data_IF_872482985913
#
_entry.id   IF_872482985913
#
_cell.length_a   1.000
_cell.length_b   1.000
_cell.length_c   1.000
_cell.angle_alpha   90.00
_cell.angle_beta   90.00
_cell.angle_gamma   90.00
#
_symmetry.space_group_name_H-M   'P 1'
#
loop_
_entity.id
_entity.type
_entity.pdbx_description
1 polymer ?
#
# COMPACT_ATOMS: atom_id res chain seq x y z
N UNK A 1 0.00 -10.47 -7.57
CA UNK A 1 0.39 -10.12 -6.02
C UNK A 1 1.26 -10.91 -5.55
N UNK A 2 1.24 -12.45 -5.06
CA UNK A 2 1.50 -13.53 -4.89
C UNK A 2 3.14 -13.81 -5.19
N UNK A 3 3.11 -13.17 -6.50
CA UNK A 3 4.45 -13.08 -7.57
C UNK A 3 5.66 -11.88 -6.58
N UNK A 4 4.84 -10.62 -6.42
CA UNK A 4 5.38 -9.65 -6.08
C UNK A 4 5.74 -9.87 -4.85
N UNK A 5 5.08 -10.56 -4.23
CA UNK A 5 5.51 -10.88 -2.48
C UNK A 5 6.65 -11.56 -2.36
N UNK A 6 6.95 -12.94 -3.06
CA UNK A 6 7.90 -13.60 -3.74
C UNK A 6 8.99 -13.22 -4.17
N UNK A 7 8.99 -12.51 -4.78
CA UNK A 7 10.23 -11.53 -5.42
C UNK A 7 10.77 -10.51 -4.84
N UNK A 8 10.12 -9.88 -3.96
CA UNK A 8 10.80 -8.94 -2.55
C UNK A 8 10.54 -9.31 -1.08
N UNK A 9 10.98 -10.99 -0.98
CA UNK A 9 10.98 -11.85 -0.12
C UNK A 9 10.04 -11.15 1.16
N UNK A 10 8.51 -11.23 1.11
CA UNK A 10 8.03 -10.66 1.92
C UNK A 10 6.59 -11.59 2.53
N UNK A 11 7.16 -12.21 3.34
CA UNK A 11 6.56 -13.57 3.71
C UNK A 11 5.51 -12.57 4.93
N UNK A 12 3.97 -12.63 4.94
CA UNK A 12 3.24 -12.64 5.65
C UNK A 12 2.33 -13.95 6.58
N UNK A 13 1.98 -13.47 7.81
CA UNK A 13 0.75 -14.21 8.39
C UNK A 13 -0.52 -13.49 8.35
N UNK A 14 -1.37 -14.31 8.75
CA UNK A 14 -2.59 -13.58 9.21
C UNK A 14 -2.89 -12.73 8.64
N UNK A 15 -2.89 -12.73 7.11
CA UNK A 15 -3.42 -11.24 5.36
C UNK A 15 -4.77 -11.69 5.87
N UNK A 16 -5.42 -9.99 5.48
CA UNK A 16 -6.36 -9.55 5.36
C UNK A 16 -6.49 -8.67 3.95
N UNK A 17 -7.82 -9.34 3.15
CA UNK A 17 -8.04 -8.03 2.14
C UNK A 17 -8.81 -7.16 2.33
N UNK A 18 -8.55 -5.85 2.18
CA UNK A 18 -9.62 -5.24 2.59
C UNK A 18 -10.57 -4.08 1.59
N UNK A 19 -11.67 -4.46 1.87
CA UNK A 19 -12.68 -4.07 0.73
C UNK A 19 -12.62 -2.77 0.68
N UNK A 20 -11.66 -1.90 -0.16
CA UNK A 20 -11.31 -0.50 -0.48
C UNK A 20 -12.87 0.06 -1.30
N UNK A 21 -14.14 -0.42 -1.32
CA UNK A 21 -15.41 0.27 -1.47
C UNK A 21 -15.99 1.39 -0.21
N UNK A 22 -15.54 0.86 0.62
CA UNK A 22 -15.25 1.92 1.91
C UNK A 22 -14.90 2.93 2.32
N UNK A 23 -13.67 2.82 1.66
CA UNK A 23 -12.74 4.16 1.53
C UNK A 23 -12.26 4.99 0.52
N UNK A 24 -12.23 4.17 -0.57
CA UNK A 24 -12.30 4.90 -1.93
C UNK A 24 -13.08 4.49 -2.71
N UNK A 25 -13.12 5.49 -3.88
CA UNK A 25 -14.07 4.40 -5.46
C UNK A 25 -13.06 4.46 -5.97
N UNK A 26 -11.60 4.74 -6.14
CA UNK A 26 -10.35 3.81 -6.92
C UNK A 26 -10.45 2.24 -6.98
N UNK A 27 -10.78 2.16 -8.33
CA UNK A 27 -10.74 0.79 -8.68
C UNK A 27 -9.73 0.33 -8.76
N UNK A 28 -8.35 1.17 -8.90
CA UNK A 28 -6.84 0.46 -9.55
C UNK A 28 -6.08 -0.06 -8.21
N UNK A 29 -6.54 -0.09 -6.89
CA UNK A 29 -5.90 -0.33 -5.67
C UNK A 29 -6.38 -1.69 -5.26
N UNK A 30 -5.40 -2.35 -4.27
CA UNK A 30 -5.93 -3.59 -3.41
C UNK A 30 -5.26 -3.08 -1.88
N UNK A 31 -5.57 -3.65 -1.01
CA UNK A 31 -4.77 -3.65 0.10
C UNK A 31 -4.94 -4.68 0.44
N UNK A 32 -3.74 -5.07 1.61
CA UNK A 32 -3.59 -6.47 2.01
C UNK A 32 -3.05 -5.75 3.79
N UNK A 33 -3.91 -6.12 4.26
CA UNK A 33 -2.93 -6.17 5.96
C UNK A 33 -2.65 -7.19 6.34
N UNK A 34 -1.68 -7.99 6.83
CA UNK A 34 -1.07 -9.30 7.63
C UNK A 34 0.10 -8.58 8.75
N UNK A 35 1.03 -9.60 9.54
CA UNK A 35 1.84 -9.50 9.91
C UNK A 35 2.93 -10.36 9.55
N UNK A 36 4.00 -9.28 9.77
CA UNK A 36 5.70 -10.28 9.33
C UNK A 36 5.86 -11.07 10.08
N UNK A 37 6.95 -11.61 9.26
CA UNK A 37 7.70 -12.89 10.78
C UNK A 37 8.31 -12.68 11.84
N UNK A 38 8.14 -11.22 11.86
CA UNK A 38 8.85 -10.52 13.10
C UNK A 38 7.86 -10.07 13.91
N UNK A 39 6.18 -10.15 14.02
CA UNK A 39 4.94 -9.88 14.60
C UNK A 39 4.95 -8.38 14.15
N UNK A 40 5.51 -7.42 13.23
CA UNK A 40 4.76 -6.38 13.11
C UNK A 40 3.87 -6.29 12.18
N UNK A 41 2.40 -5.66 12.62
CA UNK A 41 1.41 -5.22 11.31
C UNK A 41 2.17 -4.70 10.15
N UNK A 42 2.04 -5.08 9.08
CA UNK A 42 2.20 -4.85 7.45
C UNK A 42 0.94 -4.04 6.95
N UNK A 43 0.61 -2.75 6.25
CA UNK A 43 0.11 -2.52 5.48
C UNK A 43 0.95 -2.67 3.81
N UNK A 44 -0.11 -3.76 3.08
CA UNK A 44 0.12 -3.20 1.62
C UNK A 44 -0.86 -2.84 1.09
N UNK A 45 -0.22 -2.03 0.08
CA UNK A 45 -1.17 -1.30 -0.92
C UNK A 45 -0.16 -1.64 -2.49
N UNK A 46 -1.39 -2.29 -3.67
CA UNK A 46 -1.14 -2.59 -4.54
C UNK A 46 -1.95 -1.46 -5.49
N UNK A 47 -0.80 -1.13 -6.84
CA UNK A 47 -1.87 0.13 -7.47
C UNK A 47 -1.87 -0.62 -8.87
N UNK A 48 -2.52 -1.06 -9.83
CA UNK A 48 -2.76 -1.98 -10.82
C UNK A 48 -3.52 -0.68 -11.77
N UNK A 49 -2.27 0.86 -12.53
CA UNK A 49 -3.00 1.04 -13.32
C UNK A 49 -1.99 1.87 -14.34
N UNK A 50 -2.47 1.59 -15.44
CA UNK A 50 -0.80 2.41 -16.69
C UNK A 50 -0.79 3.76 -16.35
N UNK A 51 -1.48 5.00 -15.77
CA UNK A 51 -1.22 6.31 -15.74
C UNK A 51 -0.01 6.78 -14.62
N UNK A 52 0.91 7.90 -14.91
CA UNK A 52 1.09 7.94 -14.17
C UNK A 52 0.89 8.98 -13.07
N UNK A 53 1.81 7.91 -12.02
CA UNK A 53 1.47 8.49 -9.95
C UNK A 53 1.82 9.99 -9.65
N UNK A 54 0.96 10.50 -9.56
CA UNK A 54 0.79 11.34 -9.42
C UNK A 54 0.55 12.08 -7.70
N UNK A 55 0.90 13.36 -7.26
CA UNK A 55 1.00 13.66 -5.65
C UNK A 55 -0.54 14.06 -5.27
N UNK A 56 -1.68 13.61 -5.92
CA UNK A 56 -2.80 13.78 -5.87
C UNK A 56 -3.33 12.35 -5.56
N UNK A 57 -2.66 11.45 -5.91
CA UNK A 57 -2.63 9.84 -5.75
C UNK A 57 -2.38 9.42 -4.80
N UNK A 58 -1.12 10.01 -4.51
CA UNK A 58 -0.51 9.93 -2.95
C UNK A 58 -1.21 10.39 -1.69
N UNK A 59 -1.89 11.55 -1.59
CA UNK A 59 -2.44 11.88 -1.06
C UNK A 59 -3.44 11.21 -0.45
N UNK A 60 -4.69 10.87 -1.14
CA UNK A 60 -5.57 9.67 -1.35
C UNK A 60 -5.20 8.25 -0.77
N UNK A 61 -4.01 7.98 -1.38
CA UNK A 61 -3.15 6.71 -0.74
C UNK A 61 -3.34 6.73 0.50
N UNK A 62 -2.44 8.10 1.11
CA UNK A 62 -2.51 8.41 2.39
C UNK A 62 -3.76 8.58 3.46
N UNK A 63 -4.81 8.90 2.81
CA UNK A 63 -5.94 9.10 3.32
C UNK A 63 -6.33 7.64 3.55
N UNK A 64 -6.86 6.93 2.77
CA UNK A 64 -7.79 5.55 3.04
C UNK A 64 -6.95 4.81 3.85
N UNK A 65 -5.69 4.94 3.53
CA UNK A 65 -4.55 3.96 4.07
C UNK A 65 -5.01 4.32 6.20
N UNK A 66 -4.77 5.53 6.47
CA UNK A 66 -4.64 6.03 8.00
C UNK A 66 -5.98 5.28 8.10
N UNK A 67 -7.37 5.80 7.51
CA UNK A 67 -8.59 5.03 7.60
C UNK A 67 -8.92 3.96 7.90
N UNK A 68 -8.21 3.06 7.42
CA UNK A 68 -7.93 1.33 7.52
C UNK A 68 -7.43 0.85 8.10
N UNK A 69 -6.63 1.44 8.71
CA UNK A 69 -5.57 1.77 9.97
C UNK A 69 -6.42 1.66 11.30
N UNK A 70 -7.30 3.12 11.35
CA UNK A 70 -7.84 3.09 12.24
C UNK A 70 -9.10 2.45 12.55
N UNK A 71 -9.86 2.16 11.72
CA UNK A 71 -11.05 1.21 11.20
C UNK A 71 -10.69 -0.38 12.23
N UNK A 72 -9.10 -1.36 11.63
CA UNK A 72 -8.72 -2.01 12.23
C UNK A 72 -8.51 -1.87 13.51
N UNK A 73 -8.02 -0.93 14.25
CA UNK A 73 -7.60 -0.59 15.49
C UNK A 73 -5.49 -1.12 15.34
N UNK A 74 -5.34 -0.79 14.52
CA UNK A 74 -3.78 -1.60 13.88
C UNK A 74 -2.95 -0.18 14.01
N UNK A 75 -1.39 -0.56 14.63
CA UNK A 75 -0.69 0.34 14.40
C UNK A 75 0.19 -0.38 13.28
N UNK A 76 0.49 0.21 12.00
CA UNK A 76 1.42 -0.53 11.31
C UNK A 76 2.77 0.30 11.11
N UNK A 77 3.67 -0.21 11.75
CA UNK A 77 4.97 0.11 11.56
C UNK A 77 5.19 -0.06 10.40
N UNK A 78 4.77 -0.28 9.19
CA UNK A 78 5.58 -0.50 7.83
C UNK A 78 4.44 -0.53 7.04
N UNK A 79 4.22 0.55 5.70
CA UNK A 79 3.67 0.24 4.93
C UNK A 79 4.26 0.36 3.56
N UNK A 80 3.87 -0.43 2.73
CA UNK A 80 4.68 -0.99 1.47
C UNK A 80 3.37 -0.20 -0.07
N UNK A 81 4.19 0.48 -1.05
CA UNK A 81 3.51 0.37 -2.02
C UNK A 81 3.65 -0.01 -3.16
N UNK A 82 2.96 -0.82 -3.68
CA UNK A 82 3.25 -1.67 -5.15
C UNK A 82 2.85 -1.04 -6.18
N UNK A 83 3.47 -0.08 -7.24
CA UNK A 83 3.40 0.48 -8.41
C UNK A 83 3.78 0.05 -9.75
N UNK A 84 3.29 0.00 -10.81
CA UNK A 84 3.37 -0.61 -12.14
C UNK A 84 3.32 0.13 -12.84
N UNK A 85 3.52 1.71 -12.71
CA UNK A 85 3.39 3.10 -13.55
C UNK A 85 4.75 4.09 -13.03
N UNK A 86 4.84 4.90 -13.84
CA UNK A 86 5.83 5.94 -13.70
C UNK A 86 5.41 6.86 -12.23
N UNK A 87 5.97 6.94 -11.52
CA UNK A 87 5.60 7.50 -10.28
C UNK A 87 6.54 8.82 -10.50
N UNK A 88 5.72 10.49 -10.24
CA UNK A 88 6.67 11.68 -10.37
C UNK A 88 7.43 11.83 -8.86
N UNK A 89 8.40 12.57 -8.82
CA UNK A 89 9.32 12.67 -7.49
C UNK A 89 8.27 13.41 -6.21
N UNK A 90 7.51 14.05 -6.65
CA UNK A 90 6.83 14.75 -5.74
C UNK A 90 6.02 13.41 -4.61
N UNK A 91 5.55 12.98 -5.64
CA UNK A 91 4.81 12.09 -5.49
C UNK A 91 5.41 11.02 -4.18
N UNK A 92 6.52 10.53 -5.16
CA UNK A 92 7.54 9.89 -4.30
C UNK A 92 8.00 10.37 -3.22
N UNK A 93 8.48 11.83 -2.99
CA UNK A 93 8.44 11.99 -1.36
C UNK A 93 7.35 12.51 -0.26
N UNK A 94 6.11 12.43 -1.42
CA UNK A 94 4.80 12.74 0.05
C UNK A 94 4.79 10.88 0.30
N UNK A 95 4.97 9.81 -0.32
CA UNK A 95 4.84 8.72 0.14
C UNK A 95 5.80 8.24 1.39
N UNK A 96 7.15 8.34 0.74
CA UNK A 96 7.62 8.04 1.78
C UNK A 96 7.63 8.66 3.28
N UNK A 97 7.68 10.23 3.38
CA UNK A 97 7.00 10.72 4.20
C UNK A 97 5.74 10.54 4.93
N UNK A 98 5.24 9.61 4.60
CA UNK A 98 3.80 8.78 4.95
C UNK A 98 4.15 7.58 5.14
N UNK A 99 5.24 7.11 5.71
CA UNK A 99 5.77 6.14 6.16
C UNK A 99 5.51 5.05 5.07
N UNK A 100 5.47 5.06 3.55
CA UNK A 100 5.72 3.75 2.83
C UNK A 100 6.93 3.65 2.12
N UNK A 101 7.48 2.28 2.09
CA UNK A 101 8.49 1.98 1.00
C UNK A 101 7.95 1.85 -0.62
N UNK A 102 8.20 2.55 -1.39
CA UNK A 102 7.48 2.50 -2.07
C UNK A 102 8.27 1.47 -3.22
N UNK A 103 8.08 0.35 -3.80
CA UNK A 103 8.38 -0.72 -4.89
C UNK A 103 7.97 -0.68 -6.35
N UNK A 104 8.56 -0.69 -7.48
CA UNK A 104 8.10 -0.62 -8.66
C UNK A 104 7.98 -2.39 -8.86
N UNK A 105 6.40 -2.57 -9.13
CA UNK A 105 5.86 -3.96 -9.50
C UNK A 105 5.89 -3.77 -10.99
N UNK A 106 6.66 -4.68 -11.45
CA UNK A 106 6.99 -4.81 -13.13
C UNK A 106 5.74 -5.80 -13.07
#
# INVERSE_FOLDING_TARGET
MEEILLKHKIFLKKTKTINLKLYTRAKSYKVIVGVDMQSNNLLLVFRDAKSRFLQKNGIEVAEFSNMILKDLDIISRKKIFFYNSEICSKALKLMEENGFKCCFAM
#
